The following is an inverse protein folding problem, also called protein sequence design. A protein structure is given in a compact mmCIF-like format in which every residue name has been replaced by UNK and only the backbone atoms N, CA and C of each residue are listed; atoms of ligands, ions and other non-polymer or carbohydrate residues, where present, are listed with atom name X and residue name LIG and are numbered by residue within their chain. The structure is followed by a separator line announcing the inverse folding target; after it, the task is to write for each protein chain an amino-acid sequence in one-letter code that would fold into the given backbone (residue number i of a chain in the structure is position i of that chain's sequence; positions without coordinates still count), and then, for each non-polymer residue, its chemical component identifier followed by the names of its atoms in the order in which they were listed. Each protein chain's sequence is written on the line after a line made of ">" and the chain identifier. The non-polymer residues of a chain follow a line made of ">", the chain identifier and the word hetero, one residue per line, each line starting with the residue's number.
data_IF_253419943130
#
_entry.id   IF_253419943130
#
_cell.length_a   1.000
_cell.length_b   1.000
_cell.length_c   1.000
_cell.angle_alpha   90.00
_cell.angle_beta   90.00
_cell.angle_gamma   90.00
#
_symmetry.space_group_name_H-M   'P 1'
#
loop_
_entity.id
_entity.type
_entity.pdbx_description
1 polymer ?
#
# COMPACT_ATOMS: atom_id res chain seq x y z
N UNK A 1 -7.01 -84.89 -28.16
CA UNK A 1 -8.07 -83.87 -27.77
C UNK A 1 -7.75 -83.42 -26.30
N UNK A 2 -6.93 -82.78 -26.48
CA UNK A 2 -6.31 -81.80 -24.33
C UNK A 2 -5.81 -80.62 -24.76
N UNK A 3 -6.64 -79.81 -25.50
CA UNK A 3 -5.77 -78.28 -25.37
C UNK A 3 -7.22 -77.71 -25.72
N UNK A 4 -8.53 -77.96 -25.77
CA UNK A 4 -9.44 -76.92 -26.38
C UNK A 4 -10.39 -76.52 -25.21
N UNK A 5 -10.04 -77.40 -24.20
CA UNK A 5 -11.08 -77.03 -22.66
C UNK A 5 -10.15 -75.89 -22.16
N UNK A 6 -8.76 -75.92 -22.14
CA UNK A 6 -8.43 -74.69 -21.26
C UNK A 6 -8.63 -73.09 -21.98
N UNK A 7 -9.00 -72.90 -22.68
CA UNK A 7 -9.69 -71.86 -23.76
C UNK A 7 -10.46 -71.40 -23.32
N UNK A 8 -11.52 -71.99 -23.15
CA UNK A 8 -12.71 -71.90 -22.54
C UNK A 8 -12.90 -71.33 -21.31
N UNK A 9 -12.02 -71.66 -20.24
CA UNK A 9 -12.25 -71.39 -19.17
C UNK A 9 -11.74 -70.06 -18.85
N UNK A 10 -10.88 -69.63 -19.50
CA UNK A 10 -10.12 -68.10 -19.54
C UNK A 10 -11.19 -66.96 -20.03
N UNK A 11 -11.74 -67.39 -21.04
CA UNK A 11 -12.36 -66.72 -21.57
C UNK A 11 -14.19 -66.23 -21.05
N UNK A 12 -14.53 -67.58 -20.18
CA UNK A 12 -15.60 -67.26 -19.31
C UNK A 12 -15.41 -66.89 -17.82
N UNK A 13 -14.18 -66.43 -17.43
CA UNK A 13 -13.76 -65.97 -15.96
C UNK A 13 -14.04 -64.63 -16.00
N UNK A 14 -14.00 -63.48 -17.07
CA UNK A 14 -14.17 -62.71 -17.74
C UNK A 14 -15.47 -61.39 -17.49
N UNK A 15 -16.47 -62.79 -16.73
CA UNK A 15 -17.72 -61.95 -16.79
C UNK A 15 -18.23 -62.20 -15.46
N UNK A 16 -17.49 -62.21 -14.00
CA UNK A 16 -18.11 -61.90 -12.73
C UNK A 16 -16.57 -61.60 -11.93
N UNK A 17 -16.54 -59.67 -11.82
CA UNK A 17 -17.54 -58.94 -11.88
C UNK A 17 -16.88 -57.62 -11.61
N UNK A 18 -17.88 -57.20 -12.91
CA UNK A 18 -17.90 -55.85 -12.82
C UNK A 18 -19.37 -55.23 -12.52
N UNK A 19 -19.59 -55.85 -11.39
CA UNK A 19 -20.23 -54.47 -10.27
C UNK A 19 -19.30 -53.33 -10.08
N UNK A 20 -19.24 -52.67 -10.78
CA UNK A 20 -19.06 -51.16 -10.56
C UNK A 20 -20.49 -50.81 -10.91
N UNK A 21 -20.96 -50.83 -9.41
CA UNK A 21 -21.66 -50.11 -9.63
C UNK A 21 -21.34 -48.06 -9.76
N UNK A 22 -21.72 -47.66 -11.03
CA UNK A 22 -21.59 -46.59 -11.83
C UNK A 22 -22.01 -45.68 -11.17
N UNK A 23 -21.63 -45.40 -9.76
CA UNK A 23 -21.87 -43.95 -9.29
C UNK A 23 -21.58 -43.12 -10.04
N UNK A 24 -22.07 -42.54 -11.14
CA UNK A 24 -21.94 -40.89 -11.93
C UNK A 24 -20.39 -40.18 -10.95
N UNK A 25 -19.93 -40.28 -11.28
CA UNK A 25 -18.82 -39.05 -10.71
C UNK A 25 -18.80 -38.15 -10.83
N UNK A 26 -20.38 -37.72 -11.01
CA UNK A 26 -20.77 -36.19 -10.93
C UNK A 26 -20.88 -35.61 -9.57
N UNK A 27 -19.99 -34.28 -9.72
CA UNK A 27 -20.24 -32.88 -8.36
C UNK A 27 -21.04 -31.84 -9.11
N UNK A 28 -22.07 -31.26 -8.06
CA UNK A 28 -22.51 -30.62 -8.45
C UNK A 28 -22.05 -28.99 -7.19
N UNK A 29 -21.52 -28.09 -7.86
CA UNK A 29 -21.46 -27.11 -6.72
C UNK A 29 -22.21 -25.94 -6.69
N UNK A 30 -22.51 -26.99 -5.44
CA UNK A 30 -24.13 -25.91 -4.89
C UNK A 30 -24.58 -23.95 -5.03
N UNK A 31 -23.24 -24.15 -4.30
CA UNK A 31 -22.97 -23.06 -3.63
C UNK A 31 -21.66 -22.33 -3.18
N UNK A 32 -21.64 -21.16 -3.56
CA UNK A 32 -20.74 -20.43 -3.18
C UNK A 32 -21.42 -19.42 -1.81
N UNK A 33 -20.81 -19.70 -0.56
CA UNK A 33 -20.80 -18.33 0.19
C UNK A 33 -19.93 -17.60 0.68
N UNK A 34 -20.29 -16.45 0.91
CA UNK A 34 -19.27 -15.68 1.60
C UNK A 34 -19.37 -14.66 2.38
N UNK A 35 -18.17 -14.13 3.42
CA UNK A 35 -18.87 -12.97 3.97
C UNK A 35 -17.34 -12.55 4.76
N UNK A 36 -17.69 -11.09 5.49
CA UNK A 36 -16.68 -10.30 5.77
C UNK A 36 -16.99 -9.95 7.38
N UNK A 37 -16.18 -10.58 8.49
CA UNK A 37 -16.55 -9.86 9.55
C UNK A 37 -15.97 -7.97 9.76
N UNK A 38 -15.09 -8.45 8.88
CA UNK A 38 -14.40 -6.88 9.45
C UNK A 38 -15.40 -5.48 8.58
N UNK A 39 -15.79 -5.97 7.23
CA UNK A 39 -16.91 -4.92 6.75
C UNK A 39 -17.95 -5.79 5.88
N UNK A 40 -18.99 -6.30 7.07
CA UNK A 40 -20.28 -6.86 6.23
C UNK A 40 -21.28 -6.61 5.51
N UNK A 41 -21.32 -4.90 4.99
CA UNK A 41 -21.92 -4.40 4.51
C UNK A 41 -20.77 -4.03 3.18
N UNK A 42 -19.82 -4.13 2.95
CA UNK A 42 -18.41 -3.29 2.16
C UNK A 42 -18.66 -4.28 0.97
N UNK A 43 -19.00 -3.84 -0.45
CA UNK A 43 -18.71 -3.73 -1.85
C UNK A 43 -17.27 -4.73 -2.59
N UNK A 44 -16.30 -4.44 -1.46
CA UNK A 44 -15.37 -4.94 -2.15
C UNK A 44 -15.07 -6.34 -2.36
N UNK A 45 -15.59 -7.12 -1.48
CA UNK A 45 -15.61 -8.59 -1.49
C UNK A 45 -16.72 -9.29 -2.05
N UNK A 46 -17.56 -8.62 -2.58
CA UNK A 46 -18.59 -8.96 -3.23
C UNK A 46 -18.29 -9.60 -4.55
N UNK A 47 -18.41 -10.97 -4.55
CA UNK A 47 -18.07 -11.82 -6.17
C UNK A 47 -19.22 -10.83 -7.48
N UNK A 48 -18.64 -10.71 -8.56
CA UNK A 48 -19.11 -11.44 -9.65
C UNK A 48 -19.86 -12.76 -9.91
N UNK A 49 -20.26 -12.85 -10.87
CA UNK A 49 -20.57 -14.08 -11.83
C UNK A 49 -19.50 -14.84 -12.18
N UNK A 50 -18.83 -13.83 -12.89
CA UNK A 50 -16.94 -14.09 -13.45
C UNK A 50 -16.31 -14.57 -12.69
N UNK A 51 -16.44 -14.19 -11.37
CA UNK A 51 -15.76 -14.47 -10.18
C UNK A 51 -15.88 -15.75 -9.53
N UNK A 52 -17.44 -15.95 -9.68
CA UNK A 52 -17.61 -17.17 -9.46
C UNK A 52 -17.95 -18.35 -10.29
N UNK A 53 -17.80 -18.03 -11.35
CA UNK A 53 -17.48 -19.18 -12.33
C UNK A 53 -16.03 -19.57 -12.51
N UNK A 54 -14.75 -18.44 -12.10
CA UNK A 54 -13.46 -18.54 -11.94
C UNK A 54 -12.98 -19.67 -10.47
N UNK A 55 -13.83 -19.66 -9.55
CA UNK A 55 -13.94 -20.27 -8.09
C UNK A 55 -14.24 -22.13 -8.72
N UNK A 56 -15.26 -22.06 -9.29
CA UNK A 56 -16.01 -22.95 -10.23
C UNK A 56 -14.83 -23.80 -10.78
N UNK A 57 -14.20 -23.07 -11.91
CA UNK A 57 -13.35 -23.65 -12.71
C UNK A 57 -11.81 -24.27 -12.29
N UNK A 58 -11.50 -23.43 -11.20
CA UNK A 58 -10.41 -23.88 -10.24
C UNK A 58 -10.40 -24.94 -9.08
N UNK A 59 -11.86 -25.03 -9.19
CA UNK A 59 -12.11 -26.27 -8.16
C UNK A 59 -12.56 -27.66 -9.28
N UNK A 60 -12.62 -27.52 -10.51
CA UNK A 60 -12.76 -28.50 -11.18
C UNK A 60 -11.29 -29.02 -11.57
N UNK A 61 -10.62 -28.01 -12.00
CA UNK A 61 -8.94 -28.72 -12.45
C UNK A 61 -8.16 -28.67 -11.36
N UNK A 62 -8.34 -28.53 -10.11
CA UNK A 62 -7.88 -29.28 -8.82
C UNK A 62 -8.26 -29.64 -7.55
N UNK A 63 -9.26 -29.64 -7.07
CA UNK A 63 -10.15 -30.78 -5.93
C UNK A 63 -10.76 -31.59 -6.60
N UNK A 64 -12.03 -31.09 -7.27
CA UNK A 64 -12.63 -32.22 -7.99
C UNK A 64 -11.97 -33.60 -8.95
N UNK A 65 -10.99 -32.49 -10.17
CA UNK A 65 -10.18 -33.62 -10.80
C UNK A 65 -9.31 -34.75 -9.84
N UNK A 66 -8.55 -33.82 -8.68
CA UNK A 66 -7.77 -35.09 -7.37
C UNK A 66 -8.56 -35.95 -6.71
N UNK A 67 -10.05 -35.49 -6.89
CA UNK A 67 -10.82 -36.88 -6.29
C UNK A 67 -11.60 -37.57 -7.18
N UNK A 68 -11.57 -37.12 -8.54
CA UNK A 68 -11.74 -37.87 -9.81
C UNK A 68 -13.44 -37.40 -9.87
N UNK A 69 -13.76 -36.35 -9.65
CA UNK A 69 -15.21 -36.11 -9.82
C UNK A 69 -15.50 -34.83 -10.95
N UNK A 70 -16.44 -35.24 -11.61
CA UNK A 70 -16.57 -33.98 -12.98
C UNK A 70 -17.73 -33.45 -12.21
N UNK A 71 -17.77 -31.79 -12.12
CA UNK A 71 -18.96 -31.42 -12.05
C UNK A 71 -19.46 -31.30 -13.15
N UNK A 72 -20.81 -31.33 -13.02
CA UNK A 72 -22.23 -30.78 -13.92
C UNK A 72 -22.47 -29.58 -14.01
N UNK A 73 -21.73 -29.00 -15.18
CA UNK A 73 -22.56 -27.33 -15.84
C UNK A 73 -23.71 -27.17 -15.63
N UNK A 74 -24.78 -28.14 -15.96
CA UNK A 74 -25.50 -27.61 -16.04
C UNK A 74 -27.02 -27.31 -15.12
N UNK A 75 -26.36 -26.98 -13.51
CA UNK A 75 -26.80 -26.89 -12.52
C UNK A 75 -25.88 -25.24 -12.57
N UNK A 76 -26.03 -24.11 -12.26
CA UNK A 76 -25.74 -23.03 -12.04
C UNK A 76 -25.40 -22.85 -10.19
N UNK A 77 -24.20 -22.84 -10.35
CA UNK A 77 -23.45 -22.07 -8.38
C UNK A 77 -24.43 -20.99 -8.17
N UNK A 78 -25.18 -21.10 -6.73
CA UNK A 78 -25.54 -20.37 -6.59
C UNK A 78 -24.55 -19.22 -5.46
N UNK A 79 -24.71 -18.07 -5.41
CA UNK A 79 -23.77 -17.03 -4.16
C UNK A 79 -24.84 -16.89 -3.56
N UNK A 80 -24.41 -16.72 -2.10
CA UNK A 80 -24.95 -16.74 -0.85
C UNK A 80 -23.94 -15.57 -0.64
N UNK A 81 -24.65 -14.44 -0.17
CA UNK A 81 -23.72 -13.37 0.48
C UNK A 81 -24.09 -13.56 2.29
N UNK A 82 -23.65 -13.53 3.68
CA UNK A 82 -24.12 -13.55 4.71
C UNK A 82 -23.89 -12.00 5.06
N UNK A 83 -24.72 -12.00 5.74
CA UNK A 83 -24.72 -10.70 7.44
C UNK A 83 -24.88 -11.51 8.29
N UNK A 84 -24.11 -10.29 9.62
CA UNK A 84 -24.18 -10.62 10.76
C UNK A 84 -25.35 -11.52 11.09
N UNK A 85 -26.50 -11.23 10.97
CA UNK A 85 -27.71 -11.77 11.49
C UNK A 85 -27.66 -13.38 10.84
N UNK A 86 -27.70 -13.62 9.52
CA UNK A 86 -27.76 -14.70 8.62
C UNK A 86 -26.67 -15.56 8.69
N UNK A 87 -25.63 -14.89 9.75
CA UNK A 87 -24.26 -16.24 9.83
C UNK A 87 -24.82 -16.97 11.01
N UNK A 88 -25.74 -16.93 11.50
CA UNK A 88 -26.33 -17.60 12.54
C UNK A 88 -27.13 -19.07 12.56
N UNK A 89 -26.38 -20.24 12.03
CA UNK A 89 -27.09 -21.32 11.82
C UNK A 89 -26.32 -22.32 11.03
N UNK A 90 -26.59 -23.69 11.34
CA UNK A 90 -25.88 -24.51 10.27
C UNK A 90 -26.16 -24.40 8.73
N UNK A 91 -25.40 -24.46 7.72
CA UNK A 91 -25.68 -24.63 6.22
C UNK A 91 -27.03 -24.77 6.09
N UNK A 92 -27.68 -23.81 5.34
CA UNK A 92 -28.90 -24.14 5.16
C UNK A 92 -29.07 -24.83 3.91
N UNK A 93 -28.93 -26.14 3.49
CA UNK A 93 -28.30 -26.43 2.15
C UNK A 93 -29.68 -26.60 1.19
N UNK A 94 -29.77 -26.16 0.54
CA UNK A 94 -30.95 -26.49 -0.96
C UNK A 94 -30.46 -27.34 -2.04
N UNK A 95 -30.13 -28.67 -2.22
CA UNK A 95 -30.04 -29.37 -3.13
C UNK A 95 -31.14 -29.79 -4.42
N UNK A 96 -32.40 -29.18 -3.56
CA UNK A 96 -33.58 -29.75 -4.41
C UNK A 96 -33.91 -30.02 -5.91
N UNK A 97 -33.05 -29.48 -6.54
CA UNK A 97 -32.91 -29.32 -7.77
C UNK A 97 -31.99 -30.35 -8.91
N UNK A 98 -31.18 -30.41 -7.83
CA UNK A 98 -30.05 -31.44 -7.78
C UNK A 98 -29.89 -32.83 -7.33
N UNK A 99 -31.26 -33.11 -7.17
CA UNK A 99 -31.11 -34.45 -5.77
C UNK A 99 -31.06 -35.77 -6.49
N UNK A 100 -30.66 -35.60 -8.14
CA UNK A 100 -30.02 -37.16 -8.66
C UNK A 100 -28.75 -36.75 -9.01
N UNK A 101 -27.92 -36.17 -8.53
CA UNK A 101 -26.43 -35.93 -8.62
C UNK A 101 -25.74 -36.61 -7.15
N UNK A 102 -24.41 -37.70 -7.63
CA UNK A 102 -24.50 -38.65 -6.03
C UNK A 102 -23.92 -37.39 -5.68
N UNK A 103 -22.65 -36.24 -5.80
CA UNK A 103 -22.39 -36.06 -4.84
C UNK A 103 -22.62 -33.57 -4.73
N UNK A 104 -22.53 -33.46 -3.66
CA UNK A 104 -22.36 -32.02 -3.86
C UNK A 104 -21.68 -31.43 -2.85
N UNK A 105 -20.78 -30.27 -3.42
CA UNK A 105 -20.12 -29.41 -2.88
C UNK A 105 -20.54 -28.23 -2.77
N UNK A 106 -19.85 -27.42 -1.59
CA UNK A 106 -20.08 -26.10 -0.93
C UNK A 106 -18.64 -25.41 -0.90
N UNK A 107 -18.61 -24.15 -0.92
CA UNK A 107 -17.43 -23.53 -1.03
C UNK A 107 -17.84 -22.11 -0.11
N UNK A 108 -17.54 -22.29 1.32
CA UNK A 108 -16.97 -21.30 2.70
C UNK A 108 -16.36 -20.13 2.19
N UNK A 109 -16.26 -19.15 1.93
CA UNK A 109 -14.80 -18.06 1.95
C UNK A 109 -15.34 -16.96 3.27
N UNK A 110 -14.48 -16.90 4.18
CA UNK A 110 -15.23 -15.94 5.34
C UNK A 110 -13.83 -15.01 5.55
N UNK A 111 -13.77 -14.08 5.58
CA UNK A 111 -13.11 -12.88 5.88
C UNK A 111 -12.93 -12.85 7.47
N UNK A 112 -11.97 -12.42 8.55
CA UNK A 112 -11.98 -12.46 9.70
C UNK A 112 -10.54 -11.69 10.38
N UNK A 113 -10.61 -10.56 11.19
CA UNK A 113 -9.85 -10.03 11.69
C UNK A 113 -8.87 -10.86 11.83
N UNK A 114 -7.10 -10.74 12.28
CA UNK A 114 -6.08 -11.84 12.16
C UNK A 114 -6.03 -11.96 14.01
N UNK A 115 -6.32 -10.73 14.90
CA UNK A 115 -6.57 -11.37 16.02
C UNK A 115 -7.80 -12.31 16.14
N UNK A 116 -8.68 -12.67 15.64
CA UNK A 116 -10.10 -13.43 16.11
C UNK A 116 -9.44 -14.82 15.62
N UNK A 117 -8.57 -14.82 14.69
CA UNK A 117 -7.35 -16.26 14.25
C UNK A 117 -6.78 -16.66 15.02
N UNK A 118 -5.53 -15.92 15.31
CA UNK A 118 -4.89 -16.39 16.52
C UNK A 118 -5.29 -16.61 18.22
N UNK A 119 -6.46 -15.90 18.45
CA UNK A 119 -6.72 -15.83 20.11
C UNK A 119 -7.44 -17.17 20.01
N UNK A 120 -7.77 -17.89 19.04
CA UNK A 120 -8.35 -19.25 18.98
C UNK A 120 -8.09 -20.46 18.66
N UNK A 121 -5.90 -19.86 18.68
CA UNK A 121 -5.49 -21.12 18.63
C UNK A 121 -5.79 -21.80 17.48
N UNK A 122 -6.19 -21.30 16.42
CA UNK A 122 -6.32 -22.17 15.05
C UNK A 122 -5.18 -22.50 14.33
N UNK A 123 -3.94 -21.74 14.18
CA UNK A 123 -2.92 -22.19 13.71
C UNK A 123 -2.12 -21.17 14.85
N UNK A 124 -0.78 -21.97 14.68
CA UNK A 124 0.43 -21.33 15.80
C UNK A 124 1.75 -20.61 14.43
N UNK A 125 1.46 -19.33 14.81
CA UNK A 125 2.47 -18.37 14.09
C UNK A 125 3.13 -17.01 14.87
N UNK A 126 4.46 -17.25 14.76
CA UNK A 126 5.68 -16.49 15.56
C UNK A 126 4.70 -14.92 15.02
N UNK A 127 4.94 -14.43 16.98
CA UNK A 127 3.92 -12.67 17.06
C UNK A 127 4.36 -11.94 16.06
N UNK A 128 5.98 -11.58 15.38
CA UNK A 128 6.18 -10.67 14.34
C UNK A 128 5.01 -10.78 13.04
N UNK A 129 4.92 -12.28 12.77
CA UNK A 129 4.33 -12.52 11.60
C UNK A 129 3.43 -11.78 12.03
N UNK A 130 2.36 -12.74 12.46
CA UNK A 130 1.31 -11.92 13.55
C UNK A 130 0.95 -10.78 12.69
N UNK A 131 1.42 -9.43 13.41
CA UNK A 131 1.39 -8.21 12.63
C UNK A 131 1.79 -7.46 11.66
N UNK A 132 2.12 -8.38 10.82
CA UNK A 132 2.05 -8.33 9.19
C UNK A 132 1.17 -8.85 8.54
N UNK A 133 -0.19 -9.66 9.24
CA UNK A 133 -1.08 -9.94 8.21
C UNK A 133 -1.95 -9.09 8.44
N UNK A 134 -2.72 -8.86 7.53
CA UNK A 134 -4.17 -7.34 7.74
C UNK A 134 -5.72 -8.31 7.70
N UNK A 135 -5.76 -9.35 7.10
CA UNK A 135 -7.12 -9.83 7.61
C UNK A 135 -6.61 -11.32 6.89
N UNK A 136 -7.74 -12.06 7.11
CA UNK A 136 -7.57 -13.29 7.22
C UNK A 136 -8.96 -14.18 6.61
N UNK A 137 -8.54 -15.13 5.27
CA UNK A 137 -9.97 -15.55 5.14
C UNK A 137 -9.58 -17.31 5.12
N UNK A 138 -10.71 -17.35 5.62
CA UNK A 138 -11.15 -19.48 5.86
C UNK A 138 -11.77 -19.42 4.16
N UNK A 139 -11.62 -20.30 3.26
CA UNK A 139 -12.12 -20.97 2.23
C UNK A 139 -11.60 -22.74 2.84
N UNK A 140 -12.97 -22.72 3.05
CA UNK A 140 -13.44 -24.28 3.15
C UNK A 140 -14.54 -24.95 1.85
N UNK A 141 -14.00 -26.17 1.35
CA UNK A 141 -14.97 -26.72 0.76
C UNK A 141 -15.45 -28.29 1.47
N UNK A 142 -16.53 -28.37 1.65
CA UNK A 142 -16.86 -28.97 1.98
C UNK A 142 -18.07 -30.15 1.10
N UNK A 143 -17.74 -31.44 0.68
CA UNK A 143 -18.48 -32.39 -0.75
C UNK A 143 -19.33 -33.44 0.74
N UNK A 144 -20.69 -33.40 0.55
CA UNK A 144 -21.21 -35.03 0.41
C UNK A 144 -21.72 -35.48 -0.27
N UNK A 145 -22.22 -36.46 0.21
CA UNK A 145 -22.61 -37.42 -1.03
C UNK A 145 -24.24 -37.35 -0.49
N UNK A 146 -25.12 -38.23 -1.15
CA UNK A 146 -26.53 -38.52 -1.68
C UNK A 146 -27.17 -38.47 -0.22
N UNK A 147 -26.36 -38.74 0.93
CA UNK A 147 -27.33 -39.40 2.65
C UNK A 147 -26.88 -38.01 3.53
N UNK A 148 -26.00 -37.03 2.95
CA UNK A 148 -25.64 -35.51 3.92
C UNK A 148 -24.52 -36.04 4.58
N UNK A 149 -23.28 -37.20 3.63
CA UNK A 149 -22.60 -37.40 5.06
C UNK A 149 -21.30 -36.91 4.05
N UNK A 150 -20.44 -35.81 5.09
CA UNK A 150 -19.13 -35.38 4.07
C UNK A 150 -18.29 -36.48 4.09
N UNK A 151 -17.91 -36.73 2.85
CA UNK A 151 -16.80 -37.18 2.20
C UNK A 151 -15.49 -36.95 1.57
N UNK A 152 -15.73 -35.41 2.12
CA UNK A 152 -14.65 -34.13 2.10
C UNK A 152 -15.09 -32.95 2.50
N UNK A 153 -13.35 -32.78 3.85
CA UNK A 153 -13.59 -31.14 4.18
C UNK A 153 -12.29 -31.20 4.49
N UNK A 154 -12.16 -29.66 3.76
CA UNK A 154 -10.57 -29.09 4.07
C UNK A 154 -11.22 -27.43 3.97
N UNK A 155 -10.33 -27.03 5.02
CA UNK A 155 -10.32 -25.41 5.27
C UNK A 155 -9.04 -24.90 4.87
N UNK A 156 -9.16 -23.73 4.02
CA UNK A 156 -7.49 -23.43 3.92
C UNK A 156 -7.56 -21.79 4.73
N UNK A 157 -6.57 -21.89 5.48
CA UNK A 157 -6.32 -20.27 6.72
C UNK A 157 -5.38 -19.21 5.50
N UNK A 158 -5.57 -18.14 5.00
CA UNK A 158 -5.39 -17.99 4.11
C UNK A 158 -4.39 -16.29 4.65
N UNK A 159 -3.25 -15.97 5.18
CA UNK A 159 -3.25 -14.90 5.58
C UNK A 159 -3.11 -13.66 4.61
N UNK A 160 -3.81 -12.77 4.72
CA UNK A 160 -3.35 -11.67 3.67
C UNK A 160 -2.30 -10.35 3.94
N UNK A 161 -1.37 -10.21 3.43
CA UNK A 161 -0.09 -9.43 4.01
C UNK A 161 0.21 -8.67 2.37
N UNK A 162 0.38 -7.48 3.01
CA UNK A 162 0.18 -6.33 2.86
C UNK A 162 1.65 -6.07 1.64
N UNK A 163 1.79 -5.91 0.75
CA UNK A 163 2.89 -5.40 0.39
C UNK A 163 2.65 -3.80 -0.83
N UNK A 164 4.19 -3.48 -0.68
CA UNK A 164 4.42 -2.01 -1.39
C UNK A 164 3.73 -1.82 -2.78
N UNK A 165 3.56 -1.16 -3.46
CA UNK A 165 4.05 -0.98 -4.67
C UNK A 165 3.43 0.22 -5.16
N UNK A 166 3.48 0.98 -6.13
CA UNK A 166 3.60 1.77 -7.01
C UNK A 166 2.35 3.01 -6.98
N UNK A 167 1.59 2.53 -5.89
CA UNK A 167 0.57 3.61 -5.46
C UNK A 167 0.80 4.26 -4.37
N UNK A 168 0.22 5.57 -4.42
CA UNK A 168 0.97 6.59 -3.69
C UNK A 168 -0.77 7.48 -2.88
N UNK A 169 -0.41 7.47 -1.34
CA UNK A 169 -2.33 7.74 -1.09
C UNK A 169 -1.83 7.61 0.51
N UNK A 170 -2.63 8.09 1.33
CA UNK A 170 -3.27 8.03 2.69
C UNK A 170 -3.24 6.45 3.09
N UNK A 171 -2.79 5.80 4.04
CA UNK A 171 -3.06 4.91 4.51
C UNK A 171 -4.45 4.71 5.62
N UNK A 172 -5.09 3.41 4.85
CA UNK A 172 -6.50 3.16 5.49
C UNK A 172 -7.13 2.52 6.74
N UNK A 173 -7.62 3.28 7.51
CA UNK A 173 -8.20 2.58 8.81
C UNK A 173 -8.43 1.36 8.97
N UNK A 174 -8.72 0.20 8.00
CA UNK A 174 -9.64 -0.55 7.49
C UNK A 174 -8.30 -1.52 6.76
N UNK A 175 -8.27 -2.56 7.49
CA UNK A 175 -7.07 -3.85 6.69
C UNK A 175 -7.82 -4.28 5.43
N UNK A 176 -8.40 -4.13 4.49
CA UNK A 176 -8.97 -4.16 3.56
C UNK A 176 -8.25 -4.45 2.09
N UNK A 177 -8.37 -5.57 1.43
CA UNK A 177 -7.96 -6.13 0.32
C UNK A 177 -8.65 -5.35 -0.99
N UNK A 178 -8.43 -4.28 -2.39
CA UNK A 178 -9.04 -4.00 -3.20
C UNK A 178 -9.26 -5.41 -4.00
N UNK A 179 -10.56 -5.28 -4.53
CA UNK A 179 -11.25 -6.59 -5.21
C UNK A 179 -10.67 -7.53 -5.94
N UNK A 180 -9.50 -7.14 -6.99
CA UNK A 180 -8.89 -7.47 -7.84
C UNK A 180 -7.83 -8.44 -7.50
N UNK A 181 -7.43 -7.89 -6.21
CA UNK A 181 -6.01 -8.83 -5.90
C UNK A 181 -6.96 -9.64 -4.63
N UNK A 182 -7.77 -9.48 -3.87
CA UNK A 182 -8.27 -10.07 -3.75
C UNK A 182 -8.84 -11.80 -4.15
N UNK A 183 -9.93 -11.27 -5.14
CA UNK A 183 -10.58 -11.95 -5.93
C UNK A 183 -9.53 -13.33 -6.51
N UNK A 184 -8.44 -12.90 -7.02
CA UNK A 184 -6.91 -13.40 -7.45
C UNK A 184 -6.63 -14.31 -6.21
N UNK A 185 -5.92 -13.52 -5.40
CA UNK A 185 -5.80 -14.36 -3.58
C UNK A 185 -6.69 -15.63 -3.03
N UNK A 186 -8.21 -15.24 -3.64
CA UNK A 186 -9.08 -16.72 -2.89
C UNK A 186 -8.74 -17.67 -3.94
N UNK A 187 -8.54 -17.28 -5.18
CA UNK A 187 -8.50 -18.12 -6.46
C UNK A 187 -7.61 -19.04 -6.22
N UNK A 188 -6.63 -18.65 -6.05
CA UNK A 188 -5.33 -19.20 -5.85
C UNK A 188 -4.96 -19.87 -4.51
N UNK A 189 -5.49 -19.45 -3.69
CA UNK A 189 -5.93 -20.55 -2.47
C UNK A 189 -6.70 -21.56 -2.59
N UNK A 190 -7.66 -21.84 -3.06
CA UNK A 190 -8.72 -22.48 -3.53
C UNK A 190 -7.81 -24.32 -4.54
N UNK A 191 -6.69 -23.74 -4.67
CA UNK A 191 -5.99 -24.66 -5.68
C UNK A 191 -5.21 -25.39 -4.68
N UNK A 192 -5.10 -24.79 -3.02
CA UNK A 192 -4.50 -25.67 -2.13
C UNK A 192 -5.43 -26.68 -1.45
N UNK A 193 -6.80 -26.97 -1.76
CA UNK A 193 -7.70 -27.70 -1.39
C UNK A 193 -7.36 -28.93 -2.24
N UNK A 194 -6.91 -29.84 -1.45
CA UNK A 194 -6.29 -31.03 -1.93
C UNK A 194 -6.74 -32.14 -1.34
N UNK A 195 -7.25 -33.47 -1.43
CA UNK A 195 -7.24 -34.65 -0.65
C UNK A 195 -6.40 -35.15 -0.12
N UNK A 196 -4.73 -34.38 0.05
CA UNK A 196 -4.03 -34.67 0.90
C UNK A 196 -3.20 -33.57 1.56
N UNK A 197 -2.83 -34.08 2.79
CA UNK A 197 -2.39 -32.67 3.99
C UNK A 197 -3.41 -33.12 5.19
N UNK A 198 -3.00 -31.98 5.97
CA UNK A 198 -4.40 -32.00 6.69
C UNK A 198 -5.44 -31.13 6.06
N UNK A 199 -6.28 -31.47 7.23
CA UNK A 199 -7.95 -30.54 7.27
C UNK A 199 -7.70 -29.72 7.39
N UNK A 200 -6.92 -28.48 8.03
CA UNK A 200 -6.36 -27.36 8.39
C UNK A 200 -5.06 -27.31 7.87
N UNK A 201 -4.87 -25.93 6.88
CA UNK A 201 -3.75 -25.40 6.10
C UNK A 201 -3.88 -24.29 6.08
N UNK A 202 -2.32 -23.52 6.44
CA UNK A 202 -2.25 -22.00 6.81
C UNK A 202 -1.10 -22.00 5.34
N UNK A 203 -1.53 -20.82 4.56
CA UNK A 203 -0.98 -20.41 3.76
C UNK A 203 -1.03 -18.82 4.00
N UNK A 204 -0.09 -18.06 3.08
CA UNK A 204 0.49 -16.47 2.64
C UNK A 204 -0.52 -15.96 1.46
N UNK A 205 -0.99 -15.13 1.14
CA UNK A 205 -1.10 -14.43 0.21
C UNK A 205 -0.63 -13.01 0.11
N UNK A 206 0.40 -12.78 -0.66
CA UNK A 206 0.69 -10.92 -0.70
C UNK A 206 0.04 -10.26 -1.61
N UNK A 207 -0.48 -9.42 -1.11
CA UNK A 207 -1.44 -8.45 -1.79
C UNK A 207 -1.21 -6.86 -1.82
N UNK A 208 -1.01 -6.21 -2.33
CA UNK A 208 -1.09 -4.34 -2.80
C UNK A 208 -1.57 -4.27 -1.74
N UNK A 209 -1.10 -2.90 -1.10
CA UNK A 209 -1.56 -2.03 -0.37
C UNK A 209 -2.76 -1.09 -0.57
N UNK A 210 -3.81 -0.88 -0.11
CA UNK A 210 -4.99 -0.30 -0.81
C UNK A 210 -4.49 1.39 0.23
N UNK A 211 -5.50 2.32 -0.72
CA UNK A 211 -4.95 4.09 0.20
C UNK A 211 -6.58 4.17 -0.20
N UNK A 212 -6.58 5.33 0.83
CA UNK A 212 -7.80 6.24 0.86
C UNK A 212 -7.79 7.21 0.06
N UNK A 213 -8.84 7.42 -0.65
CA UNK A 213 -9.14 8.70 -1.58
C UNK A 213 -8.66 9.92 -1.27
N UNK A 214 -8.70 11.02 -1.60
CA UNK A 214 -8.06 12.23 -1.43
C UNK A 214 -8.54 13.30 -2.39
N UNK A 215 -8.51 14.49 -2.19
CA UNK A 215 -9.28 15.20 -3.19
C UNK A 215 -8.33 16.64 -4.10
N UNK A 216 -6.37 16.32 -3.08
CA UNK A 216 -5.82 16.68 -3.55
C UNK A 216 -4.51 15.87 -3.83
N UNK A 217 -3.96 15.44 -3.40
CA UNK A 217 -2.68 14.19 -3.62
C UNK A 217 -3.06 13.55 -4.85
N UNK A 218 -4.07 12.75 -4.55
CA UNK A 218 -4.89 11.53 -5.52
C UNK A 218 -4.88 12.17 -6.96
N UNK A 219 -5.61 13.69 -7.32
CA UNK A 219 -6.08 13.88 -8.44
C UNK A 219 -4.32 14.26 -9.17
N UNK A 220 -3.42 14.71 -8.88
CA UNK A 220 -2.08 14.88 -9.35
C UNK A 220 -1.69 14.39 -9.78
N UNK A 221 -1.44 13.08 -8.89
CA UNK A 221 -0.65 11.86 -9.13
C UNK A 221 -1.50 10.71 -9.72
N UNK A 222 -2.50 10.76 -10.63
CA UNK A 222 -3.34 9.48 -10.94
C UNK A 222 -2.61 9.41 -12.27
N UNK A 223 -2.49 8.21 -12.61
CA UNK A 223 -2.21 7.75 -13.88
C UNK A 223 -0.68 8.21 -14.46
N UNK A 224 -0.23 9.11 -14.00
CA UNK A 224 1.19 9.56 -13.83
C UNK A 224 2.47 8.71 -14.16
N UNK A 225 3.41 8.72 -14.84
CA UNK A 225 4.25 7.46 -14.30
C UNK A 225 5.47 7.65 -13.24
N UNK A 226 5.43 6.63 -12.92
CA UNK A 226 6.56 7.16 -11.62
C UNK A 226 8.41 6.79 -12.38
N UNK A 227 8.62 7.35 -12.30
CA UNK A 227 10.41 7.86 -12.12
C UNK A 227 10.90 6.76 -11.02
N UNK A 228 12.17 5.53 -10.98
CA UNK A 228 12.45 5.11 -9.86
C UNK A 228 14.31 5.75 -9.63
N UNK A 229 14.13 6.50 -8.45
CA UNK A 229 15.46 6.73 -8.36
C UNK A 229 16.12 5.48 -7.17
N UNK A 230 17.49 6.00 -7.99
CA UNK A 230 18.53 4.99 -7.40
C UNK A 230 19.09 6.17 -6.28
N UNK A 231 19.47 5.96 -4.93
CA UNK A 231 19.94 6.87 -4.04
C UNK A 231 21.07 5.62 -3.47
N UNK A 232 21.94 4.60 -4.44
CA UNK A 232 22.77 4.54 -3.62
C UNK A 232 23.59 5.42 -3.42
N UNK A 233 25.11 4.99 -2.94
CA UNK A 233 26.20 6.14 -2.92
C UNK A 233 26.12 7.66 -2.69
N UNK A 234 25.06 8.05 -1.86
CA UNK A 234 24.58 8.93 -1.79
C UNK A 234 24.27 10.36 -2.92
N UNK A 235 23.87 9.37 -3.89
CA UNK A 235 23.37 10.01 -5.12
C UNK A 235 21.79 10.13 -5.11
N UNK A 236 20.90 10.85 -5.99
CA UNK A 236 19.77 10.99 -6.76
C UNK A 236 19.97 10.70 -8.08
N UNK A 237 19.83 9.77 -8.49
CA UNK A 237 20.12 9.26 -9.83
C UNK A 237 18.98 8.60 -10.45
N UNK A 238 18.48 9.28 -11.41
CA UNK A 238 16.77 9.03 -12.18
C UNK A 238 17.24 9.14 -13.35
N UNK A 239 16.07 8.18 -14.61
CA UNK A 239 15.78 8.74 -16.00
C UNK A 239 15.40 9.83 -16.20
N UNK A 240 15.94 11.08 -16.98
CA UNK A 240 14.32 12.28 -17.56
C UNK A 240 14.70 11.81 -19.14
N UNK A 241 13.85 11.43 -19.69
CA UNK A 241 14.10 11.30 -21.46
C UNK A 241 14.93 10.30 -21.64
N UNK A 242 15.91 10.77 -22.49
CA UNK A 242 16.96 9.92 -23.23
C UNK A 242 18.37 10.40 -22.07
N UNK A 243 18.03 10.73 -21.21
CA UNK A 243 19.40 11.47 -20.22
C UNK A 243 19.43 10.66 -18.97
N UNK A 244 20.48 10.52 -18.10
CA UNK A 244 20.38 10.45 -16.65
C UNK A 244 21.00 11.29 -15.96
N UNK A 245 19.92 11.94 -14.94
CA UNK A 245 19.92 13.08 -13.76
C UNK A 245 20.86 12.25 -12.79
N UNK A 246 22.13 13.56 -12.37
CA UNK A 246 22.39 12.84 -11.00
C UNK A 246 22.81 13.98 -10.53
N UNK A 247 21.87 13.85 -9.91
CA UNK A 247 22.41 15.10 -8.28
C UNK A 247 23.01 14.35 -7.03
N UNK A 248 23.84 15.73 -5.89
CA UNK A 248 23.99 14.62 -4.86
C UNK A 248 23.47 16.19 -3.64
N UNK A 249 23.34 15.34 -2.22
CA UNK A 249 23.10 16.27 -1.55
C UNK A 249 23.92 15.57 -0.34
N UNK A 250 25.78 16.83 -0.24
CA UNK A 250 26.35 16.39 0.87
C UNK A 250 25.79 16.58 2.03
N UNK A 251 26.77 16.33 3.28
CA UNK A 251 26.22 16.86 4.62
C UNK A 251 26.11 18.28 4.89
N UNK A 252 25.15 18.61 5.58
CA UNK A 252 25.11 20.51 6.09
C UNK A 252 25.90 20.18 7.08
N UNK A 253 26.75 21.29 7.04
CA UNK A 253 27.28 22.34 8.36
C UNK A 253 26.95 23.15 9.13
N UNK A 254 26.77 23.56 10.41
CA UNK A 254 26.70 23.67 11.40
C UNK A 254 27.12 24.71 11.83
N UNK A 255 27.12 26.51 12.07
CA UNK A 255 28.03 27.21 12.55
C UNK A 255 27.23 27.79 13.67
N UNK A 256 27.59 27.79 15.22
CA UNK A 256 27.09 28.26 16.14
C UNK A 256 27.51 30.14 15.72
N UNK A 257 26.16 30.48 16.27
CA UNK A 257 26.23 31.78 16.39
C UNK A 257 26.80 32.48 17.44
N UNK A 258 27.64 32.80 17.72
CA UNK A 258 27.65 33.92 19.13
C UNK A 258 26.89 35.43 19.15
N UNK A 259 25.75 34.78 19.74
CA UNK A 259 25.23 36.65 19.86
C UNK A 259 25.61 37.64 21.26
N UNK A 260 26.68 37.07 21.97
CA UNK A 260 27.48 37.82 23.02
C UNK A 260 28.03 38.77 22.19
N UNK A 261 28.98 37.98 21.36
CA UNK A 261 30.04 38.81 20.41
C UNK A 261 29.39 40.25 19.44
N UNK A 262 29.12 41.24 19.93
CA UNK A 262 29.06 42.43 19.31
C UNK A 262 29.96 43.41 18.52
N UNK A 263 31.26 42.52 18.33
CA UNK A 263 32.20 43.24 17.69
C UNK A 263 31.58 43.37 16.35
N UNK A 264 32.04 44.19 15.58
CA UNK A 264 31.98 44.58 13.70
C UNK A 264 32.87 43.18 13.08
N UNK A 265 33.74 42.70 13.49
CA UNK A 265 34.23 41.15 13.47
C UNK A 265 33.12 40.16 13.28
N UNK A 266 32.17 40.14 14.25
CA UNK A 266 31.82 38.67 14.25
C UNK A 266 31.09 38.92 12.99
N UNK A 267 31.60 37.32 12.21
CA UNK A 267 30.89 37.58 10.69
C UNK A 267 28.80 36.98 10.81
N UNK A 268 28.38 37.08 12.36
CA UNK A 268 26.81 37.49 12.27
C UNK A 268 26.73 38.29 12.77
N UNK A 269 27.56 39.52 12.33
CA UNK A 269 26.95 40.63 12.93
C UNK A 269 25.31 41.13 12.03
N UNK A 270 25.63 40.79 10.95
CA UNK A 270 24.38 41.74 10.25
C UNK A 270 22.75 40.91 10.65
N UNK A 271 23.05 39.51 11.12
CA UNK A 271 22.07 38.97 11.71
C UNK A 271 21.73 39.34 13.10
N UNK A 272 22.47 39.68 14.32
CA UNK A 272 21.97 39.91 15.67
C UNK A 272 20.71 40.64 15.67
N UNK A 273 20.75 41.26 14.85
CA UNK A 273 19.57 42.87 14.85
C UNK A 273 18.10 41.52 14.93
N UNK A 274 17.65 40.59 14.14
CA UNK A 274 16.88 39.71 13.73
C UNK A 274 16.94 38.63 14.68
N UNK A 275 18.08 38.10 15.51
CA UNK A 275 17.75 37.54 16.43
C UNK A 275 17.33 37.97 17.69
N UNK A 276 17.24 39.16 18.08
CA UNK A 276 17.10 40.22 19.40
C UNK A 276 15.43 40.32 18.98
N UNK A 277 15.20 40.16 18.11
CA UNK A 277 13.90 40.39 17.76
C UNK A 277 12.62 39.45 18.01
N UNK A 278 13.62 37.92 18.29
CA UNK A 278 12.97 36.88 19.09
C UNK A 278 12.52 37.00 20.38
N UNK A 279 11.40 36.96 21.07
CA UNK A 279 11.32 36.85 22.64
C UNK A 279 10.78 35.54 22.98
N UNK A 280 11.32 34.47 22.45
CA UNK A 280 10.91 33.49 23.02
C UNK A 280 12.28 32.83 24.14
N UNK A 281 11.67 32.58 25.46
CA UNK A 281 12.27 32.00 26.16
C UNK A 281 12.89 30.35 26.16
N UNK A 282 12.15 29.68 25.29
CA UNK A 282 12.41 28.18 24.96
C UNK A 282 13.80 28.27 23.91
N UNK A 283 13.87 28.96 22.62
CA UNK A 283 14.73 29.31 21.57
C UNK A 283 16.37 29.82 22.23
N UNK A 284 17.68 28.72 22.87
CA UNK A 284 18.63 29.85 23.45
C UNK A 284 19.66 29.70 22.34
N UNK A 285 19.55 28.88 21.36
CA UNK A 285 21.09 28.88 20.37
C UNK A 285 20.58 28.69 18.89
N UNK A 286 21.46 29.30 18.19
CA UNK A 286 21.61 30.38 17.07
C UNK A 286 22.36 29.52 15.99
N UNK A 287 22.12 29.16 14.73
CA UNK A 287 22.94 28.60 14.22
C UNK A 287 22.83 28.69 12.80
N UNK A 288 24.14 29.19 12.01
CA UNK A 288 23.79 29.18 10.45
C UNK A 288 23.83 27.75 9.65
N UNK A 289 23.09 27.22 9.04
CA UNK A 289 22.92 25.90 8.13
C UNK A 289 23.75 26.44 6.79
N UNK A 290 24.91 25.40 6.43
CA UNK A 290 25.26 26.11 5.11
C UNK A 290 25.25 24.44 4.22
N UNK A 291 23.64 23.94 3.73
CA UNK A 291 23.74 22.88 2.69
C UNK A 291 24.29 23.22 1.53
N UNK A 292 25.47 22.53 1.43
CA UNK A 292 26.30 21.96 -0.13
C UNK A 292 25.05 21.13 -1.03
N UNK A 293 24.47 21.70 -2.48
CA UNK A 293 24.16 20.79 -3.23
C UNK A 293 24.68 20.74 -4.61
N UNK A 294 24.92 19.59 -5.17
CA UNK A 294 25.76 19.54 -6.49
C UNK A 294 24.85 19.11 -7.75
N UNK A 295 24.71 19.79 -8.57
CA UNK A 295 24.47 19.11 -9.93
C UNK A 295 25.43 18.59 -11.08
N UNK A 296 25.76 16.68 -11.09
CA UNK A 296 27.08 16.54 -11.37
C UNK A 296 26.68 16.56 -12.94
N UNK A 297 26.00 16.19 -13.52
CA UNK A 297 25.29 16.38 -14.90
C UNK A 297 25.98 17.56 -15.54
N UNK A 298 25.65 18.92 -14.81
CA UNK A 298 25.43 19.95 -15.54
C UNK A 298 26.41 20.41 -14.87
N UNK A 299 27.61 20.27 -14.02
CA UNK A 299 28.96 20.27 -13.23
C UNK A 299 28.57 22.02 -12.65
N UNK A 300 27.39 21.77 -11.80
CA UNK A 300 26.73 23.09 -11.16
C UNK A 300 26.89 23.18 -9.87
N UNK A 301 27.48 23.98 -9.18
CA UNK A 301 27.49 23.24 -7.19
C UNK A 301 26.47 25.25 -6.85
N UNK A 302 25.79 24.64 -6.27
CA UNK A 302 24.57 25.33 -5.19
C UNK A 302 24.74 25.34 -3.59
N UNK A 303 25.10 26.07 -2.86
CA UNK A 303 24.79 26.29 -1.37
C UNK A 303 23.25 27.07 -1.03
N UNK A 304 22.74 26.47 0.09
CA UNK A 304 21.70 27.10 0.50
C UNK A 304 22.16 27.54 2.11
N UNK A 305 21.91 28.51 2.39
CA UNK A 305 22.46 29.25 3.86
C UNK A 305 21.08 29.50 4.48
N UNK A 306 21.02 29.05 5.71
CA UNK A 306 19.32 29.00 6.11
C UNK A 306 20.23 29.40 7.57
N UNK A 307 19.40 30.11 8.55
CA UNK A 307 19.35 30.52 9.76
C UNK A 307 18.57 29.89 10.69
N UNK A 308 18.68 29.24 11.60
CA UNK A 308 18.01 28.52 12.61
C UNK A 308 18.24 28.53 13.87
N UNK A 309 17.09 28.42 14.88
CA UNK A 309 17.06 28.53 16.22
C UNK A 309 16.65 27.15 16.98
N UNK A 310 17.60 26.69 17.85
CA UNK A 310 17.16 25.52 18.53
C UNK A 310 16.80 25.40 20.09
N UNK A 311 15.88 24.37 20.25
CA UNK A 311 15.80 24.73 21.87
C UNK A 311 16.45 23.03 22.22
N UNK A 312 17.19 23.52 23.09
CA UNK A 312 18.05 22.82 23.87
C UNK A 312 17.27 22.22 24.99
N UNK A 313 16.09 22.74 25.61
CA UNK A 313 14.85 22.32 26.61
C UNK A 313 13.83 21.12 26.20
N UNK A 314 13.87 20.45 25.26
CA UNK A 314 13.10 19.72 24.99
C UNK A 314 12.93 18.28 25.57
N UNK A 315 11.92 18.02 26.19
CA UNK A 315 11.44 17.05 26.67
C UNK A 315 11.14 16.13 25.66
N UNK A 316 11.40 15.11 25.71
CA UNK A 316 11.43 14.01 23.98
C UNK A 316 9.75 13.45 24.51
N UNK A 317 9.53 13.37 25.60
CA UNK A 317 8.19 12.94 25.39
C UNK A 317 7.10 14.20 25.85
N UNK A 318 7.29 15.48 25.71
CA UNK A 318 6.26 16.50 25.30
C UNK A 318 6.40 17.38 24.33
N UNK A 319 6.30 16.50 22.95
CA UNK A 319 6.56 17.27 21.57
C UNK A 319 5.36 18.19 21.03
N UNK A 320 5.03 19.29 22.00
CA UNK A 320 4.87 20.07 21.30
C UNK A 320 4.90 21.56 21.02
N UNK A 321 6.23 21.67 21.31
CA UNK A 321 7.02 22.78 20.46
C UNK A 321 8.59 21.79 19.56
N UNK A 322 8.67 22.35 18.25
CA UNK A 322 9.82 21.62 17.46
C UNK A 322 11.17 21.92 17.98
N UNK A 323 12.00 20.94 17.22
CA UNK A 323 13.24 21.36 18.16
C UNK A 323 14.35 22.33 17.44
N UNK A 324 13.76 22.58 16.29
CA UNK A 324 14.73 23.24 15.18
C UNK A 324 13.50 24.55 14.71
N UNK A 325 13.62 25.31 14.40
CA UNK A 325 12.87 26.78 13.97
C UNK A 325 13.52 27.64 13.17
N UNK A 326 13.32 28.14 11.95
CA UNK A 326 14.11 28.74 10.83
C UNK A 326 13.58 29.83 11.68
N UNK A 327 14.69 31.24 11.26
CA UNK A 327 14.54 32.52 11.44
C UNK A 327 13.60 33.08 10.02
N UNK A 328 13.39 34.50 10.46
CA UNK A 328 12.29 34.68 9.65
C UNK A 328 12.62 34.74 7.78
N UNK A 329 11.86 34.70 7.12
CA UNK A 329 11.29 34.93 5.80
C UNK A 329 12.44 35.65 5.06
N UNK A 330 13.06 36.35 4.92
CA UNK A 330 14.18 37.37 4.12
C UNK A 330 15.14 37.03 4.60
N UNK A 331 15.61 36.16 5.21
CA UNK A 331 17.33 35.93 5.60
C UNK A 331 17.81 34.59 5.22
N UNK A 332 16.86 33.77 4.52
CA UNK A 332 17.46 32.54 3.76
C UNK A 332 18.16 32.58 2.65
N UNK A 333 19.04 32.11 2.17
CA UNK A 333 19.83 32.44 0.59
C UNK A 333 20.02 31.19 -0.08
N UNK A 334 19.92 31.24 -1.37
CA UNK A 334 20.25 30.57 -2.68
C UNK A 334 21.37 31.07 -3.02
N UNK A 335 22.47 29.97 -2.97
CA UNK A 335 23.56 30.35 -4.27
C UNK A 335 23.92 29.48 -4.92
N UNK A 336 24.08 30.21 -6.15
CA UNK A 336 25.17 29.08 -7.62
C UNK A 336 26.52 29.43 -7.73
N UNK A 337 27.94 28.71 -6.90
CA UNK A 337 28.83 29.08 -6.71
C UNK A 337 28.94 29.83 -5.49
N UNK A 338 29.23 30.60 -5.63
CA UNK A 338 28.98 32.16 -4.94
C UNK A 338 28.39 33.46 -5.54
N UNK A 339 27.12 33.43 -5.94
CA UNK A 339 26.61 34.20 -6.53
C UNK A 339 25.25 33.53 -6.00
N UNK A 340 24.77 35.23 -5.38
CA UNK A 340 23.21 34.95 -4.65
C UNK A 340 22.30 35.24 -5.96
N UNK A 341 21.44 33.87 -6.08
CA UNK A 341 20.48 33.65 -7.15
C UNK A 341 19.27 33.72 -6.71
N UNK A 342 18.99 33.53 -5.33
CA UNK A 342 17.73 33.32 -4.58
C UNK A 342 17.48 33.55 -3.48
N UNK A 343 16.19 33.54 -2.45
CA UNK A 343 15.65 33.41 -1.56
C UNK A 343 14.34 32.49 -1.05
N UNK A 344 14.88 32.33 0.54
CA UNK A 344 13.61 31.49 0.40
C UNK A 344 12.97 31.60 1.75
N UNK A 345 12.11 30.52 2.53
CA UNK A 345 11.32 30.95 3.64
C UNK A 345 10.86 29.62 3.77
N UNK A 346 10.83 29.19 5.52
CA UNK A 346 10.27 28.16 5.54
C UNK A 346 8.89 28.22 6.27
N UNK A 347 7.85 28.03 6.09
CA UNK A 347 6.41 27.89 6.91
C UNK A 347 6.09 26.79 7.38
N UNK A 348 6.41 26.70 8.71
CA UNK A 348 5.64 25.32 9.46
C UNK A 348 4.01 25.30 9.33
N UNK A 349 3.63 23.75 9.41
CA UNK A 349 1.81 24.01 8.94
C UNK A 349 1.44 24.96 8.52
N UNK A 350 1.86 25.39 6.56
CA UNK A 350 1.48 26.08 6.00
C UNK A 350 0.00 25.71 6.01
N UNK A 351 -1.19 26.90 6.41
CA UNK A 351 -2.59 26.87 6.32
C UNK A 351 -3.26 26.39 4.62
N UNK A 352 -3.77 24.93 4.92
CA UNK A 352 -4.57 24.85 3.67
C UNK A 352 -6.01 24.00 4.39
N UNK A 353 -7.22 24.82 3.71
CA UNK A 353 -8.16 24.36 3.78
C UNK A 353 -9.22 23.47 2.11
N UNK A 354 -10.15 22.73 3.26
CA UNK A 354 -10.67 21.98 2.19
C UNK A 354 -9.61 21.00 1.44
N UNK A 355 -8.61 20.73 1.78
CA UNK A 355 -7.75 19.06 1.56
C UNK A 355 -8.20 18.51 2.53
N UNK A 356 -9.03 16.93 2.35
CA UNK A 356 -9.42 16.17 2.80
C UNK A 356 -8.98 14.70 2.12
N UNK A 357 -8.64 13.68 2.73
CA UNK A 357 -8.83 12.27 2.55
C UNK A 357 -10.38 11.36 3.20
N UNK A 358 -10.82 10.14 2.29
CA UNK A 358 -11.86 9.48 2.07
C UNK A 358 -11.64 8.62 2.65
N UNK A 359 -11.38 7.60 3.74
CA UNK A 359 -11.26 6.46 4.18
C UNK A 359 -12.48 5.82 4.37
N UNK A 360 -13.47 5.89 3.69
CA UNK A 360 -15.15 4.81 3.26
C UNK A 360 -14.40 4.64 1.63
N UNK A 361 -13.45 5.17 1.10
CA UNK A 361 -13.28 5.10 -0.66
C UNK A 361 -11.86 3.96 -0.32
N UNK A 362 -11.72 3.11 -1.20
CA UNK A 362 -10.27 2.87 -1.46
C UNK A 362 -10.00 2.76 -2.99
N UNK A 363 -8.65 2.74 -2.78
CA UNK A 363 -8.31 2.42 -4.84
C UNK A 363 -6.72 2.28 -4.12
N UNK A 364 -6.09 1.96 -5.93
CA UNK A 364 -4.82 0.92 -5.83
C UNK A 364 -3.31 2.44 -5.52
N UNK A 365 -3.65 3.59 -5.11
CA UNK A 365 -2.88 4.77 -5.23
C UNK A 365 -2.31 4.88 -6.48
N UNK A 366 -2.87 4.49 -7.75
CA UNK A 366 -2.13 4.95 -9.16
C UNK A 366 -3.47 5.01 -10.02
N UNK A 367 -4.21 4.13 -9.79
CA UNK A 367 -5.50 4.73 -10.87
C UNK A 367 -6.73 4.86 -10.43
N UNK A 368 -7.47 6.16 -10.41
CA UNK A 368 -9.12 6.87 -10.04
C UNK A 368 -9.91 5.46 -10.57
N UNK A 369 -9.85 4.69 -11.47
CA UNK A 369 -10.47 4.25 -12.56
C UNK A 369 -11.37 3.20 -11.78
N UNK A 370 -10.18 2.78 -10.43
CA UNK A 370 -10.49 1.39 -9.45
C UNK A 370 -10.80 1.98 -8.02
N UNK A 371 -11.84 2.48 -8.16
CA UNK A 371 -12.46 2.98 -6.58
C UNK A 371 -13.80 2.61 -6.16
N UNK A 372 -13.41 2.28 -4.94
CA UNK A 372 -14.14 0.91 -4.42
C UNK A 372 -15.00 1.46 -2.78
N UNK A 373 -16.53 1.77 -2.61
CA UNK A 373 -17.06 2.20 -1.53
C UNK A 373 -16.75 1.11 -0.66
N UNK A 374 -16.46 1.19 0.69
CA UNK A 374 -16.63 0.57 1.90
C UNK A 374 -18.05 0.59 2.67
N UNK A 375 -18.91 1.18 2.34
CA UNK A 375 -20.55 1.79 2.74
C UNK A 375 -19.88 2.05 4.25
N UNK A 376 -18.62 2.65 4.60
CA UNK A 376 -18.53 3.31 6.20
C UNK A 376 -18.80 4.52 6.27
N UNK A 377 -19.39 5.03 7.48
CA UNK A 377 -19.02 6.16 7.88
C UNK A 377 -18.15 7.35 8.75
N UNK A 378 -16.92 7.06 8.27
CA UNK A 378 -16.19 7.50 8.90
C UNK A 378 -15.89 9.06 8.28
N UNK A 379 -15.56 10.01 9.41
CA UNK A 379 -15.13 11.35 8.90
C UNK A 379 -13.63 11.34 8.12
N UNK A 380 -14.15 12.21 7.09
CA UNK A 380 -12.92 12.66 6.95
C UNK A 380 -11.65 12.97 7.28
N UNK A 381 -10.62 12.66 7.05
CA UNK A 381 -9.42 13.66 7.62
C UNK A 381 -9.04 14.66 7.10
N UNK A 382 -8.51 15.27 7.70
CA UNK A 382 -7.37 16.40 7.29
C UNK A 382 -6.65 15.54 6.11
N UNK A 383 -5.85 16.36 5.60
CA UNK A 383 -4.92 16.82 4.97
C UNK A 383 -3.46 17.34 6.02
N UNK A 384 -2.43 17.23 5.83
CA UNK A 384 -2.17 18.45 6.89
C UNK A 384 -0.31 18.52 6.02
N UNK A 385 -0.72 19.67 5.42
CA UNK A 385 1.02 19.79 5.18
C UNK A 385 1.84 20.27 6.57
N UNK A 386 2.87 19.71 6.74
CA UNK A 386 3.79 19.88 7.28
C UNK A 386 5.02 20.70 7.33
N UNK A 387 5.38 21.55 6.24
CA UNK A 387 5.74 22.29 5.99
C UNK A 387 6.01 22.79 4.97
N UNK A 388 6.18 23.95 3.83
CA UNK A 388 6.55 24.19 3.00
C UNK A 388 8.13 25.33 3.02
N UNK A 389 8.75 24.99 2.16
CA UNK A 389 10.03 26.12 1.62
C UNK A 389 9.39 27.09 0.16
N UNK A 390 9.17 27.87 0.48
CA UNK A 390 8.41 28.85 -0.48
C UNK A 390 9.59 30.38 -0.25
N UNK A 391 9.72 30.32 -2.30
CA UNK A 391 11.05 31.41 -2.56
C UNK A 391 10.81 32.02 -4.02
N UNK A 392 12.13 32.41 -4.62
CA UNK A 392 12.26 32.53 -5.55
C UNK A 392 13.90 32.51 -5.62
N UNK A 393 13.98 31.62 -7.16
CA UNK A 393 15.23 31.78 -7.71
C UNK A 393 15.78 32.57 -9.27
N UNK A 394 16.00 33.97 -9.30
CA UNK A 394 15.88 34.91 -10.53
C UNK A 394 14.71 35.60 -10.38
N UNK A 395 13.95 35.23 -11.41
CA UNK A 395 12.78 35.92 -11.58
C UNK A 395 11.50 34.69 -11.31
N UNK A 396 12.12 33.19 -11.18
CA UNK A 396 10.68 32.61 -11.02
C UNK A 396 10.93 32.26 -9.38
N UNK A 397 9.11 32.19 -9.28
CA UNK A 397 8.58 32.19 -7.93
C UNK A 397 8.60 30.39 -7.71
N UNK A 398 9.27 29.81 -6.46
CA UNK A 398 9.09 28.27 -6.01
C UNK A 398 8.23 28.27 -4.93
N UNK A 399 7.52 26.80 -4.70
CA UNK A 399 7.13 26.29 -3.76
C UNK A 399 7.32 24.98 -3.62
N UNK A 400 7.62 24.32 -1.97
CA UNK A 400 7.72 22.81 -2.03
C UNK A 400 6.92 22.89 -1.16
N UNK A 401 5.62 22.08 -0.71
CA UNK A 401 4.94 21.15 0.04
C UNK A 401 5.77 20.08 0.69
N UNK A 402 5.63 19.95 1.55
CA UNK A 402 6.03 18.60 2.45
C UNK A 402 4.85 17.93 3.39
N UNK A 403 4.58 16.74 3.08
CA UNK A 403 3.48 15.67 3.56
C UNK A 403 4.08 14.37 3.91
N UNK A 404 4.40 14.73 5.43
CA UNK A 404 4.90 13.62 5.90
C UNK A 404 4.09 12.13 6.26
N UNK A 405 2.70 12.62 6.59
CA UNK A 405 2.07 11.32 6.69
C UNK A 405 2.32 9.93 5.95
N UNK A 406 2.59 10.90 4.47
CA UNK A 406 2.21 9.93 2.86
C UNK A 406 3.73 9.93 2.43
N UNK A 407 4.41 10.64 3.33
CA UNK A 407 6.13 11.28 2.49
C UNK A 407 6.47 11.56 0.95
N UNK A 408 5.03 12.47 0.86
CA UNK A 408 5.44 13.20 -0.53
C UNK A 408 5.60 14.43 -0.50
N UNK A 409 6.12 15.23 -1.17
CA UNK A 409 6.69 16.27 -1.56
C UNK A 409 5.90 16.76 -3.21
N UNK A 410 5.17 18.24 -2.82
CA UNK A 410 5.34 18.53 -4.20
C UNK A 410 5.72 20.01 -4.56
N UNK A 411 6.24 20.15 -5.79
CA UNK A 411 7.08 20.91 -5.96
C UNK A 411 6.42 21.76 -7.14
N UNK A 412 6.25 23.49 -6.41
CA UNK A 412 5.53 24.47 -7.86
C UNK A 412 6.61 25.28 -8.39
N UNK A 413 6.59 25.60 -9.21
CA UNK A 413 7.24 26.26 -9.88
C UNK A 413 6.48 27.74 -10.77
N UNK A 414 6.17 28.92 -10.59
CA UNK A 414 5.61 29.57 -10.94
C UNK A 414 4.30 29.18 -10.62
N UNK A 415 3.30 28.92 -9.49
CA UNK A 415 2.38 28.63 -9.52
C UNK A 415 1.99 27.05 -10.19
N UNK A 416 2.76 26.46 -10.97
CA UNK A 416 2.35 25.41 -11.46
C UNK A 416 2.72 23.88 -10.96
N UNK A 417 2.22 23.43 -10.16
CA UNK A 417 3.15 22.27 -9.47
C UNK A 417 3.48 21.42 -10.68
N UNK A 418 4.63 20.90 -10.99
CA UNK A 418 5.94 20.46 -11.69
C UNK A 418 6.32 18.83 -11.57
N UNK A 419 6.48 19.06 -10.36
CA UNK A 419 7.01 17.30 -10.00
C UNK A 419 6.44 16.98 -8.81
N UNK A 420 5.86 15.75 -8.10
CA UNK A 420 6.15 14.74 -6.91
C UNK A 420 7.06 14.32 -6.80
N UNK A 421 7.46 13.91 -5.41
CA UNK A 421 8.36 12.86 -5.09
C UNK A 421 7.74 12.24 -4.12
N UNK A 422 8.11 10.85 -3.75
CA UNK A 422 7.49 10.22 -2.84
C UNK A 422 8.77 9.83 -1.98
N UNK A 423 8.99 9.69 -1.05
CA UNK A 423 10.53 8.98 -0.20
C UNK A 423 10.24 10.46 1.10
N UNK A 424 10.79 9.82 2.34
CA UNK A 424 10.84 10.56 3.59
C UNK A 424 12.17 11.57 3.65
N UNK A 425 13.25 11.09 3.61
CA UNK A 425 14.50 11.27 3.62
C UNK A 425 15.44 11.61 2.47
N UNK A 426 14.85 10.76 1.22
CA UNK A 426 15.42 10.57 -0.01
C UNK A 426 14.11 9.93 -1.01
N UNK A 427 14.42 10.56 -2.18
CA UNK A 427 13.45 10.21 -3.16
C UNK A 427 13.01 8.49 -3.56
N UNK A 428 12.23 7.90 -3.53
CA UNK A 428 12.30 6.90 -3.87
C UNK A 428 11.22 6.63 -5.53
N UNK A 429 10.72 8.02 -5.87
CA UNK A 429 9.98 8.18 -7.07
C UNK A 429 9.93 9.25 -7.34
N UNK A 430 10.07 9.85 -8.53
CA UNK A 430 9.85 11.27 -9.00
C UNK A 430 8.45 11.09 -9.86
N UNK A 431 7.76 11.71 -9.91
CA UNK A 431 6.50 12.03 -10.51
C UNK A 431 6.15 13.04 -10.91
N UNK A 432 6.62 12.70 -12.47
CA UNK A 432 6.13 14.41 -13.56
C UNK A 432 4.96 14.69 -13.66
N UNK A 433 4.70 15.79 -13.19
CA UNK A 433 2.83 16.77 -13.21
C UNK A 433 3.32 17.35 -14.40
N UNK A 434 3.89 17.65 -14.86
CA UNK A 434 4.17 18.96 -16.33
C UNK A 434 4.62 17.95 -17.64
N UNK A 435 4.61 18.13 -18.39
CA UNK A 435 5.83 18.37 -19.49
C UNK A 435 6.88 19.40 -19.29
N UNK A 436 7.85 18.82 -18.34
CA UNK A 436 9.00 19.84 -18.17
C UNK A 436 10.27 19.55 -19.35
N UNK A 437 10.59 20.54 -20.19
CA UNK A 437 11.64 20.80 -20.81
C UNK A 437 12.72 20.80 -19.66
N UNK A 438 13.72 19.70 -19.87
CA UNK A 438 15.17 20.31 -19.22
C UNK A 438 15.78 21.25 -18.39
N UNK A 439 14.67 22.24 -17.12
CA UNK A 439 15.47 23.28 -17.32
C UNK A 439 16.01 22.97 -14.90
N UNK A 440 17.32 23.59 -15.38
CA UNK A 440 18.34 23.20 -14.36
C UNK A 440 17.42 23.87 -12.84
N UNK A 441 16.78 24.60 -12.70
CA UNK A 441 15.61 24.88 -11.81
C UNK A 441 14.66 23.75 -11.08
N UNK A 442 14.47 23.20 -12.11
CA UNK A 442 13.84 22.24 -11.64
C UNK A 442 14.86 20.63 -10.58
N UNK A 443 15.85 20.60 -11.13
CA UNK A 443 17.06 19.64 -10.38
C UNK A 443 17.57 20.24 -9.20
N UNK A 444 17.35 21.55 -9.33
CA UNK A 444 17.53 22.40 -7.92
C UNK A 444 16.88 22.19 -7.09
N UNK A 445 15.18 22.41 -7.26
CA UNK A 445 14.25 22.11 -6.14
C UNK A 445 14.08 20.85 -5.59
N UNK A 446 14.17 19.89 -6.74
CA UNK A 446 14.47 18.06 -6.09
C UNK A 446 15.88 18.27 -4.92
N UNK A 447 16.69 18.83 -5.22
CA UNK A 447 17.67 18.89 -4.40
C UNK A 447 17.28 19.56 -3.23
N UNK A 448 16.65 20.66 -2.67
CA UNK A 448 15.91 21.86 -1.80
C UNK A 448 15.08 20.70 -1.47
N UNK A 449 14.19 20.01 -2.32
CA UNK A 449 13.00 19.31 -1.59
C UNK A 449 13.88 17.86 -0.58
N UNK A 450 15.03 17.97 -0.90
CA UNK A 450 15.59 16.43 -0.32
C UNK A 450 16.69 17.08 0.74
N UNK A 451 17.02 18.67 0.88
CA UNK A 451 17.88 18.84 1.87
C UNK A 451 17.91 18.63 3.05
N UNK A 452 18.94 17.96 3.82
CA UNK A 452 18.91 17.52 5.40
C UNK A 452 18.71 18.90 6.25
N UNK A 453 19.14 19.91 6.03
CA UNK A 453 18.37 21.16 6.74
C UNK A 453 16.81 20.94 6.92
N UNK A 454 16.09 20.88 6.23
CA UNK A 454 14.47 20.48 6.34
C UNK A 454 13.98 19.49 6.96
N UNK A 455 14.57 18.63 7.13
CA UNK A 455 14.55 17.02 7.47
C UNK A 455 14.03 17.31 8.98
N UNK A 456 13.59 16.29 9.49
CA UNK A 456 13.24 16.24 11.17
C UNK A 456 14.56 15.57 11.09
N UNK A 457 15.23 16.16 12.80
CA UNK A 457 15.85 15.37 13.04
C UNK A 457 15.61 13.91 13.38
N UNK A 458 16.15 12.90 13.28
CA UNK A 458 15.61 11.57 13.46
C UNK A 458 16.26 11.29 14.96
#
# INVERSE_FOLDING_TARGET
>A
MKNSFYFLSILLSQFISHFTFGQTRQVVLEQVQMFSSIRPEGKYWHPSTTHIQSFANTLDTGLFHSLQLERDASYPTQLKILTKPNQIGKLAIDWSKSKTSPFHAYLELYELLPEQTFRNEMVDIAIPKKDSIQSTWFLTCTILDENKTPIFQKTILMGMIPIANQGIGYPINVPVTMPKSLFKALQNGLYYLSPSGANLEYIEAKVPISFATDNFIMPLLQTKPRISVDTSKGFIKYAHGKATELLRIPGANMNKIDTKDKTINNPFFAILPEIKKRTSTLFKEYYQALQPLRNVRENKDYTLEAYIEFNPMIDPEMRATPPIRFLPDSLHKIFADSMLIGKFKVVEQPANKDWMYNSNEIYNGYDSATVFKLNSSFPKGAIVITKSIEGSIGKDAFKILFNDDIDVKIIYLNHVAIWATQGKNKPNYLIPLEPLDTNNISSLLIMIAYSEIFQSPN
#
